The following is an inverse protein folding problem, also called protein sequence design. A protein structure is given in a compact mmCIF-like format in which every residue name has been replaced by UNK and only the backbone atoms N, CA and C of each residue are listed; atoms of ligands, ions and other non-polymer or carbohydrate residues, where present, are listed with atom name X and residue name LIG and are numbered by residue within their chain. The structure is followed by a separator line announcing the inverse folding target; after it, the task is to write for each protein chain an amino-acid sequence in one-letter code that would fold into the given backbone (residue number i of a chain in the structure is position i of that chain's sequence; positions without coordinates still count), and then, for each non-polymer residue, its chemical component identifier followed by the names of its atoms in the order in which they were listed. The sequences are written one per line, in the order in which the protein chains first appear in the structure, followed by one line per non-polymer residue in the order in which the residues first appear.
data_IF_313483929230
#
_entry.id   IF_313483929230
#
_cell.length_a   1.000
_cell.length_b   1.000
_cell.length_c   1.000
_cell.angle_alpha   90.00
_cell.angle_beta   90.00
_cell.angle_gamma   90.00
#
_symmetry.space_group_name_H-M   'P 1'
#
loop_
_entity.id
_entity.type
_entity.pdbx_description
1 polymer ?
#
# COMPACT_ATOMS: atom_id res chain seq x y z
N UNK A 1 28.98 -9.02 3.54
CA UNK A 1 28.38 -8.49 2.46
C UNK A 1 28.14 -7.22 2.72
N UNK A 2 28.88 -6.03 2.30
CA UNK A 2 28.56 -4.82 2.68
C UNK A 2 28.24 -3.78 0.97
N UNK A 3 26.79 -3.17 1.45
CA UNK A 3 26.18 -2.10 0.34
C UNK A 3 27.40 -0.82 0.30
N UNK A 4 27.85 -0.58 -0.90
CA UNK A 4 28.74 -0.02 -1.20
C UNK A 4 28.54 1.59 -1.53
N UNK A 5 27.25 1.36 -2.15
CA UNK A 5 26.36 2.72 -3.33
C UNK A 5 25.61 1.93 -4.30
N UNK A 6 25.08 2.87 -5.14
CA UNK A 6 23.82 2.30 -6.25
C UNK A 6 24.94 2.30 -7.76
N UNK A 7 24.17 2.00 -8.71
CA UNK A 7 24.55 1.93 -10.18
C UNK A 7 23.47 1.62 -10.97
N UNK A 8 23.01 2.40 -12.36
CA UNK A 8 22.31 2.04 -12.89
C UNK A 8 22.35 3.24 -14.59
N UNK A 9 21.26 3.06 -15.05
CA UNK A 9 21.40 4.39 -16.30
C UNK A 9 20.52 5.76 -15.77
N UNK A 10 20.78 6.54 -15.93
CA UNK A 10 19.92 7.28 -16.27
C UNK A 10 18.86 7.37 -17.37
N UNK A 11 17.48 7.95 -16.47
CA UNK A 11 16.26 7.50 -17.53
C UNK A 11 16.44 8.50 -18.28
N UNK A 12 16.58 9.73 -18.35
CA UNK A 12 16.15 10.94 -19.33
C UNK A 12 17.07 10.91 -20.42
N UNK A 13 18.94 10.83 -19.82
CA UNK A 13 20.03 10.64 -20.55
C UNK A 13 20.54 9.66 -21.10
N UNK A 14 19.79 8.44 -20.74
CA UNK A 14 20.33 7.14 -20.98
C UNK A 14 22.18 6.68 -20.86
N UNK A 15 22.35 7.75 -19.89
CA UNK A 15 24.20 7.33 -19.39
C UNK A 15 23.79 6.55 -18.13
N UNK A 16 25.29 5.60 -17.97
CA UNK A 16 25.12 5.01 -16.86
C UNK A 16 25.52 5.49 -15.98
N UNK A 17 25.12 5.64 -14.79
CA UNK A 17 26.32 6.39 -13.71
C UNK A 17 26.54 5.29 -12.40
N UNK A 18 27.19 5.86 -11.58
CA UNK A 18 27.62 5.12 -10.35
C UNK A 18 27.72 5.75 -9.17
N UNK A 19 27.31 5.91 -7.96
CA UNK A 19 27.48 6.78 -6.85
C UNK A 19 27.77 5.84 -5.49
N UNK A 20 28.99 5.93 -5.10
CA UNK A 20 29.54 5.46 -3.74
C UNK A 20 28.95 6.47 -2.46
N UNK A 21 28.30 5.57 -1.12
CA UNK A 21 28.30 5.71 -0.42
C UNK A 21 28.64 5.08 0.85
N UNK A 22 28.56 5.50 1.95
CA UNK A 22 28.16 4.37 3.32
C UNK A 22 27.62 3.91 3.56
N UNK A 23 26.26 4.24 3.04
CA UNK A 23 24.92 4.13 3.35
C UNK A 23 23.92 3.96 2.00
N UNK A 24 23.15 3.11 1.82
CA UNK A 24 21.79 3.31 1.15
C UNK A 24 20.49 3.11 1.63
N UNK A 25 20.13 3.71 1.34
CA UNK A 25 18.32 3.68 1.80
C UNK A 25 17.19 3.48 0.83
N UNK A 26 16.84 2.35 0.69
CA UNK A 26 15.91 1.72 -0.10
C UNK A 26 14.45 2.19 0.29
N UNK A 27 13.95 3.52 -0.82
CA UNK A 27 12.61 3.95 -0.55
C UNK A 27 11.79 3.78 -1.87
N UNK A 28 12.59 2.85 -2.87
CA UNK A 28 11.63 2.63 -3.92
C UNK A 28 10.68 2.16 -4.15
N UNK A 29 9.96 2.12 -2.93
CA UNK A 29 8.17 1.41 -3.73
C UNK A 29 8.09 -0.30 -3.28
N UNK A 30 7.26 -0.82 -3.72
CA UNK A 30 6.49 -2.02 -3.41
C UNK A 30 7.23 -3.04 -3.93
N UNK A 31 8.30 -2.71 -5.65
CA UNK A 31 8.94 -3.23 -6.62
C UNK A 31 10.10 -3.62 -6.23
N UNK A 32 10.51 -1.91 -4.99
CA UNK A 32 11.98 -2.59 -4.66
C UNK A 32 13.16 -3.12 -5.66
N UNK A 33 13.22 -2.23 -6.79
CA UNK A 33 14.78 -3.15 -7.74
C UNK A 33 15.89 -3.33 -6.61
N UNK A 34 16.13 -2.45 -5.79
CA UNK A 34 17.61 -2.88 -5.02
C UNK A 34 17.22 -3.44 -4.12
N UNK A 35 16.09 -3.85 -3.63
CA UNK A 35 16.12 -5.23 -2.67
C UNK A 35 16.27 -5.94 -3.66
N UNK A 36 15.65 -6.12 -4.90
CA UNK A 36 15.40 -7.27 -5.62
C UNK A 36 17.15 -7.75 -6.02
N UNK A 37 17.97 -6.93 -5.45
CA UNK A 37 19.37 -7.27 -6.18
C UNK A 37 20.47 -7.59 -5.04
N UNK A 38 19.98 -7.41 -3.82
CA UNK A 38 20.87 -7.80 -2.71
C UNK A 38 21.27 -9.32 -2.74
N UNK A 39 22.09 -9.80 -2.09
CA UNK A 39 22.72 -11.02 -2.08
C UNK A 39 21.77 -12.06 -1.49
N UNK A 40 21.52 -13.26 -1.55
CA UNK A 40 20.76 -14.45 -1.28
C UNK A 40 21.20 -14.55 0.26
N UNK A 41 22.36 -14.27 0.51
CA UNK A 41 23.20 -14.34 1.70
C UNK A 41 22.06 -13.72 2.72
N UNK A 42 21.39 -12.31 2.61
CA UNK A 42 20.48 -11.38 3.69
C UNK A 42 19.87 -12.21 4.14
N UNK A 43 19.70 -11.61 5.09
CA UNK A 43 17.85 -12.17 6.14
C UNK A 43 16.94 -11.18 5.32
N UNK A 44 16.99 -10.47 4.41
CA UNK A 44 15.76 -9.17 3.86
C UNK A 44 15.11 -10.45 3.15
N UNK A 45 13.83 -10.26 3.02
CA UNK A 45 13.07 -11.33 2.22
C UNK A 45 12.85 -10.55 0.82
N UNK A 46 13.09 -10.88 -0.16
CA UNK A 46 13.37 -10.49 -1.10
C UNK A 46 12.42 -10.57 -2.11
N UNK A 47 11.11 -11.51 -2.32
CA UNK A 47 10.32 -11.78 -2.65
C UNK A 47 8.92 -11.61 -1.94
N UNK A 48 7.91 -11.12 -2.05
CA UNK A 48 6.44 -11.33 -1.81
C UNK A 48 5.80 -11.82 -2.06
N UNK A 49 4.73 -12.72 -1.10
CA UNK A 49 3.70 -14.00 -1.69
C UNK A 49 2.13 -13.07 -2.35
N UNK A 50 2.00 -13.11 -3.49
CA UNK A 50 1.53 -12.60 -4.36
C UNK A 50 -0.20 -12.50 -3.58
N UNK A 51 -0.36 -13.58 -2.66
CA UNK A 51 -1.86 -13.69 -1.66
C UNK A 51 -1.75 -12.06 -1.01
N UNK A 52 -0.31 -11.60 -0.22
CA UNK A 52 0.22 -10.68 0.12
C UNK A 52 0.35 -9.00 -0.36
N UNK A 53 -0.48 -9.07 -1.80
CA UNK A 53 -0.14 -7.98 -2.54
C UNK A 53 -1.67 -7.91 -3.59
N UNK A 54 -2.55 -6.17 -2.96
CA UNK A 54 -3.04 -6.08 -3.68
C UNK A 54 -2.95 -5.23 -4.92
N UNK A 55 -4.09 -5.44 -6.14
CA UNK A 55 -3.86 -4.25 -6.92
C UNK A 55 -5.14 -3.55 -6.81
N UNK A 56 -4.88 -1.74 -7.28
CA UNK A 56 -5.56 -1.07 -6.96
C UNK A 56 -5.76 -0.42 -7.78
N UNK A 57 -6.82 0.12 -8.46
CA UNK A 57 -7.02 1.29 -9.46
C UNK A 57 -7.96 2.43 -8.64
N UNK A 58 -7.47 3.61 -9.11
CA UNK A 58 -8.40 4.77 -8.56
C UNK A 58 -8.21 6.07 -9.78
N UNK A 59 -9.61 6.50 -9.53
CA UNK A 59 -9.48 7.73 -10.07
C UNK A 59 -9.90 9.10 -9.24
N UNK A 60 -9.15 10.35 -9.66
CA UNK A 60 -9.47 11.52 -9.26
C UNK A 60 -10.59 11.89 -10.43
N UNK A 61 -11.95 11.89 -9.31
CA UNK A 61 -12.63 12.94 -10.24
C UNK A 61 -13.25 14.17 -9.45
N UNK A 62 -14.06 14.85 -10.30
CA UNK A 62 -14.99 16.10 -10.11
C UNK A 62 -16.41 15.39 -9.93
N UNK A 63 -17.05 16.15 -8.98
CA UNK A 63 -18.27 15.92 -9.03
C UNK A 63 -19.10 17.03 -7.74
N UNK A 64 -20.74 17.34 -8.43
CA UNK A 64 -21.19 17.82 -6.95
C UNK A 64 -22.14 16.86 -6.45
N UNK A 65 -22.06 16.62 -5.34
CA UNK A 65 -23.27 15.44 -4.39
C UNK A 65 -24.53 16.42 -4.36
N UNK A 66 -25.55 15.56 -4.36
CA UNK A 66 -26.42 16.19 -4.29
C UNK A 66 -27.06 16.24 -2.53
N UNK A 67 -27.93 16.17 -1.88
CA UNK A 67 -28.59 16.78 -0.58
C UNK A 67 -28.57 15.29 -0.40
N UNK A 68 -28.92 13.85 -0.95
CA UNK A 68 -29.70 12.57 -0.39
C UNK A 68 -28.16 11.86 -0.57
N UNK A 69 -27.21 12.17 -0.70
CA UNK A 69 -26.39 11.46 -1.27
C UNK A 69 -25.11 11.32 -0.43
N UNK A 70 -25.34 12.26 0.93
CA UNK A 70 -24.35 11.76 2.17
C UNK A 70 -24.23 10.42 2.29
N UNK A 71 -24.77 9.39 2.71
CA UNK A 71 -24.74 8.00 2.74
C UNK A 71 -23.59 7.47 1.91
N UNK A 72 -23.51 7.68 0.52
CA UNK A 72 -22.31 7.73 -0.07
C UNK A 72 -21.21 7.96 -0.38
N UNK A 73 -21.53 9.74 -0.20
CA UNK A 73 -20.54 10.64 0.03
C UNK A 73 -20.51 11.30 0.94
N UNK A 74 -19.98 11.74 2.27
CA UNK A 74 -19.87 12.59 3.11
C UNK A 74 -18.09 13.56 3.08
N UNK A 75 -18.44 15.05 2.34
CA UNK A 75 -16.89 15.74 2.15
C UNK A 75 -16.13 15.62 3.84
N UNK A 76 -16.89 15.13 5.17
CA UNK A 76 -16.21 15.14 6.01
C UNK A 76 -15.44 13.61 6.43
N UNK A 77 -15.50 12.83 5.78
CA UNK A 77 -15.48 11.76 6.18
C UNK A 77 -15.05 10.68 5.26
N UNK A 78 -13.92 9.73 5.17
CA UNK A 78 -13.90 8.70 4.37
C UNK A 78 -14.24 7.89 4.62
N UNK A 79 -14.89 7.43 2.67
CA UNK A 79 -15.63 6.30 3.20
C UNK A 79 -15.06 4.91 2.89
N UNK A 80 -14.99 3.64 3.19
CA UNK A 80 -14.91 2.42 3.22
C UNK A 80 -15.69 1.88 2.19
N UNK A 81 -15.95 0.53 1.65
CA UNK A 81 -17.06 -0.16 1.23
C UNK A 81 -16.23 -2.08 1.41
N UNK A 82 -16.84 -2.55 1.99
CA UNK A 82 -16.21 -4.00 2.30
C UNK A 82 -17.74 -4.73 1.67
N UNK A 83 -17.18 -4.99 0.55
CA UNK A 83 -17.87 -5.90 -0.93
C UNK A 83 -17.05 -6.57 -1.31
N UNK A 84 -17.39 -7.73 -1.66
CA UNK A 84 -16.69 -9.20 -1.64
C UNK A 84 -17.18 -9.24 -3.17
N UNK A 85 -18.60 -8.78 -3.66
CA UNK A 85 -18.44 -8.60 -4.75
C UNK A 85 -17.22 -8.05 -6.08
N UNK A 86 -17.58 -6.60 -5.07
CA UNK A 86 -17.11 -5.73 -5.97
C UNK A 86 -15.63 -5.67 -6.12
N UNK A 87 -15.11 -5.81 -4.47
CA UNK A 87 -13.57 -5.45 -4.36
C UNK A 87 -13.33 -7.01 -3.46
N UNK A 88 -13.30 -8.10 -4.40
CA UNK A 88 -12.68 -9.15 -3.40
C UNK A 88 -11.41 -9.43 -3.29
N UNK A 89 -11.26 -9.94 -1.90
CA UNK A 89 -9.93 -9.91 -0.81
C UNK A 89 -9.52 -8.40 -0.51
N UNK A 90 -10.74 -7.11 -1.06
CA UNK A 90 -10.21 -5.74 -0.46
C UNK A 90 -10.93 -4.93 -0.16
N UNK A 91 -11.01 -3.56 -0.79
CA UNK A 91 -12.21 -2.78 -0.44
C UNK A 91 -12.09 -1.79 -1.59
N UNK A 92 -13.50 -1.10 -1.82
CA UNK A 92 -13.40 0.30 -2.22
C UNK A 92 -13.31 1.21 -1.68
N UNK A 93 -13.01 2.43 -2.10
CA UNK A 93 -13.06 3.63 -1.05
C UNK A 93 -14.01 4.90 -1.91
N UNK A 94 -13.80 5.49 -1.38
CA UNK A 94 -14.25 7.13 -1.62
C UNK A 94 -13.75 8.35 -0.76
N UNK A 95 -12.97 8.95 -1.16
CA UNK A 95 -11.78 10.21 0.00
C UNK A 95 -12.27 11.39 -0.86
N UNK A 96 -12.66 12.19 0.37
CA UNK A 96 -13.01 13.40 -0.43
C UNK A 96 -11.26 14.22 -0.30
N UNK A 97 -11.13 15.30 -1.03
CA UNK A 97 -10.02 15.78 -1.55
C UNK A 97 -10.32 17.39 -1.56
N UNK A 98 -11.38 17.92 -1.01
CA UNK A 98 -11.73 19.02 -1.23
C UNK A 98 -12.02 19.38 -2.66
N UNK A 99 -12.74 21.20 -2.75
CA UNK A 99 -12.87 21.90 -3.75
C UNK A 99 -13.79 20.62 -4.93
N UNK A 100 -14.60 20.14 -4.44
CA UNK A 100 -15.44 19.01 -4.95
C UNK A 100 -14.88 17.69 -5.95
N UNK A 101 -13.51 17.73 -5.22
CA UNK A 101 -12.66 16.31 -6.02
C UNK A 101 -12.97 15.19 -4.99
N UNK A 102 -13.06 14.12 -5.73
CA UNK A 102 -12.72 12.31 -4.62
C UNK A 102 -11.97 11.78 -5.36
N UNK A 103 -11.28 11.14 -4.46
CA UNK A 103 -10.52 10.07 -5.11
C UNK A 103 -11.13 8.60 -4.54
N UNK A 104 -11.27 8.29 -5.72
CA UNK A 104 -12.27 6.84 -5.88
C UNK A 104 -11.57 6.03 -6.07
N UNK A 105 -12.18 4.76 -5.74
CA UNK A 105 -10.62 3.37 -6.14
C UNK A 105 -11.66 2.01 -5.34
N UNK A 106 -10.86 1.22 -6.10
CA UNK A 106 -10.62 -0.05 -5.33
C UNK A 106 -9.35 -1.26 -5.27
N UNK A 107 -9.15 -2.08 -4.03
CA UNK A 107 -8.15 -2.69 -3.96
C UNK A 107 -8.60 -4.33 -4.54
N UNK A 108 -8.16 -4.94 -4.73
CA UNK A 108 -8.39 -6.39 -4.91
C UNK A 108 -7.12 -7.63 -4.81
N UNK A 109 -7.48 -8.67 -4.16
CA UNK A 109 -6.55 -9.52 -3.77
C UNK A 109 -6.86 -10.77 -5.42
N UNK A 110 -5.61 -10.64 -5.72
CA UNK A 110 -6.14 -11.26 -7.21
C UNK A 110 -5.86 -13.03 -6.99
N UNK A 111 -6.04 -13.61 -6.06
CA UNK A 111 -6.12 -14.91 -6.06
C UNK A 111 -7.70 -15.38 -5.55
N UNK A 112 -8.05 -13.81 -5.25
CA UNK A 112 -9.65 -14.35 -4.45
C UNK A 112 -10.37 -13.59 -5.77
N UNK A 113 -9.73 -12.90 -6.40
CA UNK A 113 -10.92 -12.31 -7.40
C UNK A 113 -10.53 -13.39 -8.69
N UNK A 114 -9.54 -14.46 -8.79
CA UNK A 114 -9.70 -15.29 -9.82
C UNK A 114 -10.39 -16.42 -8.96
N UNK A 115 -10.96 -17.17 -8.28
CA UNK A 115 -11.32 -17.84 -7.46
C UNK A 115 -12.95 -17.34 -7.40
N UNK A 116 -13.42 -16.01 -7.35
CA UNK A 116 -14.61 -15.34 -7.65
C UNK A 116 -15.36 -15.26 -9.40
N UNK A 117 -14.32 -15.42 -9.93
CA UNK A 117 -14.24 -15.14 -11.59
C UNK A 117 -14.55 -16.25 -12.28
N UNK A 118 -13.50 -17.61 -11.42
CA UNK A 118 -14.15 -19.29 -11.69
C UNK A 118 -15.30 -19.13 -11.80
N UNK A 119 -16.00 -18.80 -9.79
CA UNK A 119 -17.45 -19.37 -9.42
C UNK A 119 -18.31 -18.90 -10.35
N UNK A 120 -18.41 -17.87 -10.94
CA UNK A 120 -19.12 -16.65 -11.14
C UNK A 120 -19.29 -17.11 -12.78
N UNK A 121 -18.24 -17.24 -13.68
CA UNK A 121 -17.97 -17.07 -15.46
C UNK A 121 -17.72 -16.13 -15.54
N UNK A 122 -17.30 -15.23 -14.75
CA UNK A 122 -16.44 -14.27 -15.34
C UNK A 122 -15.04 -14.08 -15.82
N UNK A 123 -14.79 -12.52 -16.19
CA UNK A 123 -13.12 -12.79 -16.32
C UNK A 123 -13.22 -11.15 -16.41
N UNK A 124 -13.56 -10.75 -14.95
CA UNK A 124 -13.13 -9.62 -14.13
C UNK A 124 -11.92 -8.84 -13.93
N UNK A 125 -11.58 -7.46 -14.08
CA UNK A 125 -10.19 -7.36 -13.72
C UNK A 125 -10.41 -6.18 -12.83
N UNK A 126 -8.99 -5.49 -12.41
CA UNK A 126 -9.68 -3.85 -11.86
C UNK A 126 -10.10 -3.07 -12.16
N UNK A 127 -10.09 -2.78 -13.42
CA UNK A 127 -10.80 -1.89 -14.25
C UNK A 127 -12.14 -2.25 -14.95
N UNK A 128 -13.00 -3.69 -14.87
CA UNK A 128 -14.14 -3.49 -15.03
C UNK A 128 -14.72 -3.52 -13.75
N UNK A 129 -14.42 -4.01 -12.22
CA UNK A 129 -14.76 -3.80 -11.20
C UNK A 129 -14.72 -2.64 -10.96
N UNK A 130 -13.69 -1.41 -11.27
CA UNK A 130 -13.67 -0.45 -11.31
C UNK A 130 -14.91 0.81 -11.53
N UNK A 131 -15.23 0.02 -12.93
CA UNK A 131 -16.19 0.55 -13.75
C UNK A 131 -17.76 -0.30 -13.01
N UNK A 132 -17.90 -1.15 -12.71
CA UNK A 132 -18.54 -1.23 -11.94
C UNK A 132 -19.72 -0.82 -10.41
N UNK A 133 -18.15 -0.25 -9.81
CA UNK A 133 -18.06 0.10 -8.69
C UNK A 133 -18.34 1.68 -9.05
N UNK A 134 -18.06 2.31 -10.00
CA UNK A 134 -18.21 3.70 -10.34
C UNK A 134 -20.10 3.34 -10.35
N UNK A 135 -20.45 2.90 -11.24
CA UNK A 135 -22.14 2.66 -11.87
C UNK A 135 -23.03 2.54 -10.58
N UNK A 136 -22.48 1.74 -9.44
CA UNK A 136 -23.12 1.20 -8.05
C UNK A 136 -22.98 2.34 -7.15
N UNK A 137 -22.26 3.39 -7.51
CA UNK A 137 -22.03 4.29 -6.60
C UNK A 137 -23.14 5.60 -6.99
N UNK A 138 -24.46 5.62 -6.64
CA UNK A 138 -25.66 6.74 -6.89
C UNK A 138 -24.84 7.95 -6.98
N UNK A 139 -23.97 8.30 -5.87
CA UNK A 139 -23.14 9.92 -5.61
C UNK A 139 -22.14 10.15 -6.69
N UNK A 140 -21.63 9.47 -6.81
CA UNK A 140 -20.76 9.67 -8.53
C UNK A 140 -20.88 9.13 -9.51
N UNK A 141 -21.69 8.40 -9.77
CA UNK A 141 -21.98 7.86 -11.19
C UNK A 141 -22.01 8.96 -12.27
N UNK A 142 -22.08 10.48 -12.15
CA UNK A 142 -22.05 11.17 -13.06
C UNK A 142 -20.64 11.88 -12.75
N UNK A 143 -20.14 11.60 -11.96
CA UNK A 143 -18.25 11.91 -11.81
C UNK A 143 -17.64 12.20 -12.90
N UNK A 144 -16.89 13.67 -13.12
CA UNK A 144 -15.81 13.39 -14.55
C UNK A 144 -14.57 13.27 -13.78
N UNK A 145 -14.22 12.74 -14.66
CA UNK A 145 -12.48 12.54 -14.53
C UNK A 145 -11.92 14.20 -14.40
N UNK A 146 -10.69 14.18 -13.02
CA UNK A 146 -10.65 15.82 -13.10
C UNK A 146 -9.72 16.48 -14.15
N UNK A 147 -9.59 17.16 -14.93
CA UNK A 147 -8.41 17.30 -15.92
C UNK A 147 -7.63 18.56 -15.49
N UNK A 148 -7.51 19.18 -14.02
CA UNK A 148 -6.55 19.80 -13.36
C UNK A 148 -5.21 19.56 -13.28
N UNK A 149 -5.10 18.23 -12.98
CA UNK A 149 -3.75 17.83 -12.48
C UNK A 149 -3.08 17.51 -13.72
N UNK A 150 -3.19 18.24 -14.78
CA UNK A 150 -2.20 18.49 -15.50
C UNK A 150 -1.67 17.24 -16.56
N UNK A 151 -1.75 15.74 -15.97
CA UNK A 151 -1.33 14.95 -16.66
C UNK A 151 -2.33 13.64 -16.57
N UNK A 152 -2.96 13.36 -17.17
CA UNK A 152 -3.96 12.69 -16.67
C UNK A 152 -3.38 11.00 -16.20
N UNK A 153 -2.07 10.64 -16.12
CA UNK A 153 -1.71 9.11 -15.52
C UNK A 153 -1.34 9.69 -14.04
N UNK A 154 -1.70 11.06 -13.85
CA UNK A 154 -1.90 11.05 -11.97
C UNK A 154 -2.70 11.28 -11.59
N UNK A 155 -4.13 11.05 -12.46
CA UNK A 155 -5.80 11.12 -12.35
C UNK A 155 -6.20 9.82 -12.16
N UNK A 156 -5.97 8.68 -12.72
CA UNK A 156 -5.93 7.37 -13.31
C UNK A 156 -5.04 6.61 -13.04
N UNK A 157 -5.32 5.49 -12.39
CA UNK A 157 -3.71 3.98 -12.22
C UNK A 157 -4.33 3.27 -11.83
N UNK A 158 -3.09 2.00 -12.12
CA UNK A 158 -3.38 0.96 -11.06
C UNK A 158 -2.19 0.40 -10.62
N UNK A 159 -1.98 0.12 -9.57
CA UNK A 159 -0.64 0.27 -8.77
C UNK A 159 -0.80 -1.60 -7.76
N UNK A 160 0.14 -1.74 -7.05
CA UNK A 160 0.02 -2.90 -6.20
C UNK A 160 0.84 -1.96 -4.46
N UNK A 161 0.27 -2.64 -3.82
CA UNK A 161 0.37 -2.65 -2.48
C UNK A 161 0.51 -3.78 -1.79
N UNK A 162 1.50 -3.66 -0.77
CA UNK A 162 1.87 -4.78 0.29
C UNK A 162 0.44 -5.25 1.51
N UNK A 163 -0.22 -6.08 1.47
CA UNK A 163 -1.09 -5.82 2.68
C UNK A 163 -0.67 -7.07 3.80
N UNK A 164 0.69 -7.06 3.82
CA UNK A 164 1.37 -8.41 4.90
C UNK A 164 1.67 -7.13 5.97
N UNK A 165 2.37 -7.86 6.89
CA UNK A 165 3.56 -6.99 7.70
C UNK A 165 4.96 -6.46 7.20
N UNK A 166 5.48 -5.96 7.20
CA UNK A 166 6.82 -5.32 7.08
C UNK A 166 7.55 -6.58 7.02
N UNK A 167 8.86 -6.19 6.26
CA UNK A 167 9.66 -7.50 5.84
C UNK A 167 10.56 -7.61 7.59
N UNK A 168 10.31 -9.10 7.50
CA UNK A 168 10.91 -9.23 8.98
C UNK A 168 12.72 -8.75 8.98
N UNK A 169 13.37 -8.23 8.01
CA UNK A 169 14.33 -7.99 8.01
C UNK A 169 14.67 -6.78 7.57
N UNK A 170 15.16 -5.71 8.04
CA UNK A 170 15.21 -4.03 7.56
C UNK A 170 16.13 -4.15 6.80
N UNK A 171 17.06 -4.35 7.32
CA UNK A 171 18.76 -3.93 6.65
C UNK A 171 19.62 -5.06 6.71
N UNK A 172 20.73 -4.63 6.04
CA UNK A 172 21.98 -5.23 5.78
C UNK A 172 23.01 -4.91 5.93
N UNK A 173 24.30 -4.83 6.04
CA UNK A 173 25.35 -3.94 5.71
C UNK A 173 25.27 -3.32 4.54
N UNK A 174 25.45 -1.78 5.16
CA UNK A 174 24.87 -0.93 4.61
C UNK A 174 23.65 -0.20 3.70
N UNK A 175 23.08 -1.20 3.82
CA UNK A 175 21.78 -0.52 3.40
C UNK A 175 20.55 -1.13 4.76
N UNK A 176 19.23 -0.14 3.99
CA UNK A 176 18.48 0.08 4.63
C UNK A 176 17.02 -0.03 4.03
N UNK A 177 15.91 -0.12 4.29
CA UNK A 177 14.74 -0.59 3.93
C UNK A 177 13.67 0.35 4.42
N UNK A 178 12.71 1.12 4.03
CA UNK A 178 11.84 2.08 4.28
C UNK A 178 10.64 2.40 3.55
N UNK A 179 9.17 2.10 4.08
CA UNK A 179 8.27 2.51 3.33
C UNK A 179 7.64 1.55 1.97
N UNK A 180 7.17 1.28 1.15
CA UNK A 180 6.55 0.31 0.65
C UNK A 180 7.55 -0.82 0.21
N UNK A 181 9.05 -0.53 -0.16
CA UNK A 181 10.22 -0.96 -0.27
C UNK A 181 10.27 -2.38 1.16
N UNK A 182 9.78 -1.73 2.04
CA UNK A 182 9.78 -3.21 3.22
C UNK A 182 8.39 -3.43 3.77
N UNK A 183 7.86 -3.34 2.64
CA UNK A 183 6.39 -3.91 3.11
C UNK A 183 5.91 -3.12 4.31
N UNK A 184 5.63 -1.75 4.32
CA UNK A 184 5.18 -1.11 5.12
C UNK A 184 3.80 -0.77 5.45
N UNK A 185 2.81 -0.90 4.64
CA UNK A 185 1.71 -0.52 4.50
C UNK A 185 1.09 -1.15 5.21
N UNK A 186 -0.13 -0.92 5.91
CA UNK A 186 -1.17 -1.63 7.18
C UNK A 186 -1.33 -2.52 6.58
N UNK A 187 -1.81 -4.00 6.79
CA UNK A 187 -2.20 -5.09 6.00
C UNK A 187 -3.82 -4.74 6.28
N UNK A 188 -4.34 -3.93 6.61
CA UNK A 188 -6.09 -4.07 7.14
C UNK A 188 -6.52 -3.11 5.81
N UNK A 189 -6.09 -1.62 5.72
CA UNK A 189 -6.12 -0.67 4.76
C UNK A 189 -5.45 0.12 3.85
N UNK A 190 -3.99 -0.89 3.99
CA UNK A 190 -2.99 -0.27 3.04
C UNK A 190 -2.91 0.94 3.05
N UNK A 191 -2.69 1.45 4.34
CA UNK A 191 -2.38 2.93 4.68
C UNK A 191 -1.24 2.94 4.74
N UNK A 192 -0.11 3.47 3.93
CA UNK A 192 0.83 3.34 3.79
C UNK A 192 2.33 4.64 4.19
N UNK A 193 1.20 6.01 4.53
CA UNK A 193 2.08 7.48 4.73
C UNK A 193 2.38 7.38 5.93
N UNK A 194 1.49 6.83 6.75
CA UNK A 194 1.96 7.10 8.68
C UNK A 194 3.31 6.37 8.82
N UNK A 195 3.12 4.39 8.83
CA UNK A 195 3.94 3.85 8.50
C UNK A 195 5.47 4.61 8.29
N UNK A 196 5.22 4.57 6.73
CA UNK A 196 6.86 4.96 6.48
C UNK A 196 7.11 6.40 7.13
N UNK A 197 6.57 7.41 7.35
CA UNK A 197 6.56 8.64 8.14
C UNK A 197 7.22 7.96 9.72
N UNK A 198 6.78 7.19 10.30
CA UNK A 198 7.56 6.49 11.79
C UNK A 198 8.81 5.96 11.14
N UNK A 199 8.56 4.93 10.53
CA UNK A 199 10.07 4.50 9.93
C UNK A 199 11.01 5.13 9.78
N UNK A 200 10.88 6.77 8.52
CA UNK A 200 11.87 7.36 8.50
C UNK A 200 12.27 8.51 9.61
N UNK A 201 11.69 8.55 10.98
CA UNK A 201 12.46 9.68 11.74
C UNK A 201 12.75 8.52 12.37
N UNK A 202 12.52 7.33 12.99
CA UNK A 202 13.46 6.12 13.68
C UNK A 202 14.91 5.37 12.59
N UNK A 203 14.60 5.42 11.00
CA UNK A 203 15.46 5.40 10.42
C UNK A 203 16.73 6.25 10.79
N UNK A 204 16.15 8.12 10.08
CA UNK A 204 16.62 8.43 10.45
C UNK A 204 17.77 9.01 11.75
N UNK A 205 17.36 8.39 12.58
CA UNK A 205 18.21 8.36 14.04
C UNK A 205 18.95 7.50 13.92
N UNK A 206 19.27 6.11 13.45
CA UNK A 206 19.82 4.95 13.36
C UNK A 206 20.64 5.36 12.46
N UNK A 207 20.61 6.38 11.35
CA UNK A 207 21.43 6.62 10.43
C UNK A 207 22.50 7.52 10.66
N UNK A 208 22.17 8.16 12.04
CA UNK A 208 23.09 8.98 12.36
C UNK A 208 24.03 8.47 13.17
N UNK A 209 23.62 7.74 14.04
CA UNK A 209 24.16 6.68 15.12
C UNK A 209 25.60 5.28 14.38
N UNK A 210 24.91 5.34 13.53
CA UNK A 210 25.57 4.75 12.47
C UNK A 210 27.17 5.36 11.87
N UNK A 211 27.06 6.56 11.22
CA UNK A 211 27.32 6.91 10.43
C UNK A 211 28.78 7.59 11.78
N UNK A 212 28.35 8.63 12.55
CA UNK A 212 29.25 8.88 13.95
C UNK A 212 30.23 7.54 13.98
N UNK A 213 29.45 6.63 14.46
CA UNK A 213 30.43 5.48 15.32
C UNK A 213 31.09 4.67 13.91
N UNK A 214 30.96 5.29 12.56
CA UNK A 214 31.88 4.65 11.41
C UNK A 214 31.20 3.60 11.44
N UNK A 215 30.23 2.82 11.86
CA UNK A 215 29.76 1.61 11.86
C UNK A 215 28.13 1.01 11.05
N UNK A 216 28.55 0.59 9.81
CA UNK A 216 27.00 -0.03 8.65
C UNK A 216 27.06 -0.99 9.06
N UNK A 217 27.79 -1.99 9.38
CA UNK A 217 27.85 -3.07 9.74
C UNK A 217 25.82 -3.74 9.86
N UNK A 218 25.58 -4.83 9.81
CA UNK A 218 24.22 -5.42 9.91
C UNK A 218 24.00 -5.35 11.81
N UNK A 219 24.86 -5.74 11.92
CA UNK A 219 24.75 -6.13 13.35
C UNK A 219 24.35 -4.71 14.04
N UNK A 220 24.76 -3.30 13.74
CA UNK A 220 25.24 -2.28 14.12
C UNK A 220 23.36 -1.82 14.14
N UNK A 221 23.47 -1.90 12.58
CA UNK A 221 22.11 -1.31 11.88
C UNK A 221 20.63 -1.96 12.31
N UNK A 222 21.24 -3.48 12.56
CA UNK A 222 20.18 -3.65 13.43
C UNK A 222 18.80 -3.54 14.39
N UNK A 223 19.27 -2.61 14.93
CA UNK A 223 18.77 -1.75 16.14
C UNK A 223 17.30 -1.04 15.27
N UNK A 224 17.56 -0.83 13.83
CA UNK A 224 16.39 -0.22 13.59
C UNK A 224 15.19 -1.19 13.17
N UNK A 225 15.67 -2.25 13.36
CA UNK A 225 14.40 -3.52 13.34
C UNK A 225 13.90 -3.61 14.72
N UNK A 226 14.39 -3.15 15.76
CA UNK A 226 14.30 -3.23 17.07
C UNK A 226 13.14 -1.94 17.58
N UNK A 227 13.63 -0.73 16.70
CA UNK A 227 12.96 0.45 17.06
C UNK A 227 11.51 0.22 16.26
N UNK A 228 11.52 0.18 15.31
CA UNK A 228 10.63 0.12 14.28
C UNK A 228 9.13 -1.08 14.74
N UNK A 229 10.13 -2.25 15.06
CA UNK A 229 8.84 -2.97 15.78
C UNK A 229 8.54 -2.76 17.26
N UNK A 230 8.79 -2.15 17.95
CA UNK A 230 8.75 -1.40 19.24
C UNK A 230 7.93 -0.31 18.89
N UNK A 231 7.87 0.51 18.34
CA UNK A 231 7.15 1.79 18.09
C UNK A 231 5.91 1.07 17.54
N UNK A 232 6.21 0.24 16.09
CA UNK A 232 4.81 0.70 15.05
C UNK A 232 4.65 -0.86 15.00
N UNK A 233 5.71 -1.95 14.05
CA UNK A 233 5.71 -3.02 13.79
C UNK A 233 4.76 -4.19 14.18
N UNK A 234 4.96 -4.08 15.85
CA UNK A 234 4.18 -5.02 16.53
C UNK A 234 2.45 -5.77 16.02
N UNK A 235 1.80 -4.34 15.77
CA UNK A 235 0.60 -3.99 15.44
C UNK A 235 0.24 -5.13 14.03
N UNK A 236 1.06 -4.40 13.19
CA UNK A 236 1.13 -5.38 11.93
C UNK A 236 1.09 -6.86 11.86
N UNK A 237 1.33 -7.30 12.76
CA UNK A 237 0.88 -8.65 13.25
C UNK A 237 -0.68 -8.89 12.90
N UNK A 238 -0.73 -8.11 14.14
CA UNK A 238 -2.32 -8.98 14.42
C UNK A 238 -3.47 -8.23 13.52
N UNK A 239 -3.21 -7.24 12.17
CA UNK A 239 -3.86 -6.64 11.42
C UNK A 239 -3.42 -7.48 10.18
N UNK A 240 -2.36 -8.49 10.09
CA UNK A 240 -2.51 -9.46 9.58
C UNK A 240 -3.42 -10.57 9.38
N UNK A 241 -3.60 -11.22 10.26
CA UNK A 241 -4.43 -12.22 10.95
C UNK A 241 -6.15 -11.70 10.67
N UNK A 242 -5.60 -10.51 11.18
CA UNK A 242 -7.62 -9.98 11.05
C UNK A 242 -7.88 -9.82 9.60
N UNK A 243 -6.91 -8.94 8.66
CA UNK A 243 -7.47 -9.28 7.07
C UNK A 243 -7.49 -10.45 6.30
N UNK A 244 -6.70 -11.73 6.86
CA UNK A 244 -6.88 -12.86 6.22
C UNK A 244 -8.45 -13.55 6.72
N UNK A 245 -8.62 -13.43 7.73
CA UNK A 245 -9.99 -13.56 8.11
C UNK A 245 -11.24 -12.89 7.79
N UNK A 246 -11.20 -11.30 7.54
CA UNK A 246 -12.22 -10.71 6.77
C UNK A 246 -11.91 -11.21 4.86
N UNK A 247 -10.92 -11.28 4.41
CA UNK A 247 -10.77 -12.01 3.23
C UNK A 247 -11.33 -13.31 2.95
N UNK A 248 -12.05 -14.27 4.19
CA UNK A 248 -12.86 -15.24 4.01
C UNK A 248 -14.23 -15.51 4.11
N UNK A 249 -14.56 -14.18 4.43
CA UNK A 249 -16.37 -13.46 5.11
C UNK A 249 -16.94 -13.49 3.57
N UNK A 250 -18.23 -13.84 3.99
CA UNK A 250 -18.72 -13.34 2.63
C UNK A 250 -19.47 -11.57 3.20
N UNK A 251 -20.08 -11.34 2.24
CA UNK A 251 -20.92 -10.00 2.54
C UNK A 251 -21.64 -9.88 3.86
N UNK A 252 -22.88 -11.30 3.82
CA UNK A 252 -23.44 -11.28 4.98
C UNK A 252 -22.69 -11.29 6.04
N UNK A 253 -21.82 -12.02 6.56
CA UNK A 253 -21.28 -12.11 7.84
C UNK A 253 -20.07 -10.85 7.92
N UNK A 254 -19.38 -9.87 6.84
CA UNK A 254 -18.78 -8.84 7.34
C UNK A 254 -20.09 -7.94 7.86
N UNK A 255 -21.30 -7.75 7.11
CA UNK A 255 -22.40 -7.11 7.62
C UNK A 255 -22.83 -7.26 8.78
N UNK A 256 -23.32 -8.35 9.56
CA UNK A 256 -22.94 -9.04 10.41
C UNK A 256 -21.94 -8.73 11.70
N UNK A 257 -20.72 -9.09 11.26
CA UNK A 257 -20.33 -8.39 12.43
C UNK A 257 -19.91 -6.67 12.30
N UNK A 258 -20.02 -5.77 11.28
CA UNK A 258 -20.10 -4.33 11.37
C UNK A 258 -21.26 -3.97 12.36
N UNK A 259 -22.50 -4.85 12.03
CA UNK A 259 -23.77 -4.27 12.96
C UNK A 259 -23.61 -4.62 14.42
N UNK A 260 -22.91 -5.80 14.82
CA UNK A 260 -22.71 -6.15 16.10
C UNK A 260 -21.34 -6.01 16.87
N UNK A 261 -20.48 -5.30 15.97
CA UNK A 261 -19.21 -5.02 16.80
C UNK A 261 -19.20 -3.30 16.71
N UNK A 262 -19.71 -2.68 15.64
CA UNK A 262 -19.72 -0.92 15.56
C UNK A 262 -21.18 -0.82 16.24
N UNK A 263 -22.63 -1.42 16.33
CA UNK A 263 -23.18 -0.70 15.91
C UNK A 263 -23.61 -0.51 17.85
N UNK A 264 -22.75 -1.02 18.74
CA UNK A 264 -22.94 -0.27 20.13
C UNK A 264 -21.56 0.84 20.64
N UNK A 265 -20.59 1.46 19.90
CA UNK A 265 -20.34 2.59 19.78
C UNK A 265 -21.02 3.71 19.22
#
# INVERSE_FOLDING_TARGET
TQVVGIQGVDYKTKQPYKKTSKLVVDATGITSMLRNQIENTTKIERKIDRRDVESTGRHIMYFEPGENDLAQFDPDYCIIHLDQDIAPGGYGWVFPKGDNKVNIGLGVEKSILEQRNKRLGKSDNVASLMKEYLERNKAIKNAKLSEDAGDIHNNTGVYQVSVRRQNDCLVSGGYMLVGDSAWMPKPIDAGGIGPALIAGTILGNNVTQAIEANDVSEANLWQYNIDFIKEYGYKTAGLELFRRLVQTMTNEQISYGMKHFLGNL
#
